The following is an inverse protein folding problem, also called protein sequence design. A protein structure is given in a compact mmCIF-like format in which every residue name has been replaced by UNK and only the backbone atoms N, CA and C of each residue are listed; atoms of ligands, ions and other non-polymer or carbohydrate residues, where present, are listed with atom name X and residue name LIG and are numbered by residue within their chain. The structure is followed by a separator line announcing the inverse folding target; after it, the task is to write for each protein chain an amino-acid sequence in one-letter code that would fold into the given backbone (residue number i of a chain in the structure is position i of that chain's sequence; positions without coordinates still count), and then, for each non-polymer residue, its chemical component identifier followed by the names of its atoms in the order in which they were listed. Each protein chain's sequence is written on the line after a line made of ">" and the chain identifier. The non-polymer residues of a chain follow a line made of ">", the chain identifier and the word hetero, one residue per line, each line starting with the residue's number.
data_IF_108371962284
#
_entry.id   IF_108371962284
#
_cell.length_a   1.000
_cell.length_b   1.000
_cell.length_c   1.000
_cell.angle_alpha   90.00
_cell.angle_beta   90.00
_cell.angle_gamma   90.00
#
_symmetry.space_group_name_H-M   'P 1'
#
loop_
_entity.id
_entity.type
_entity.pdbx_description
1 polymer ?
#
# COMPACT_ATOMS: atom_id res chain seq x y z
N UNK A 1 -8.81 10.37 -2.26
CA UNK A 1 -8.56 9.12 -3.48
C UNK A 1 -7.44 8.80 -3.85
N UNK A 2 -7.20 7.40 -4.05
CA UNK A 2 -5.81 7.33 -4.14
C UNK A 2 -6.13 6.23 -5.33
N UNK A 3 -4.45 6.04 -5.75
CA UNK A 3 -4.76 5.04 -6.93
C UNK A 3 -4.33 3.61 -6.41
N UNK A 4 -5.48 3.07 -6.77
CA UNK A 4 -5.69 1.49 -6.35
C UNK A 4 -7.20 0.65 -7.38
N UNK A 5 -7.22 -0.61 -7.02
CA UNK A 5 -8.37 -1.13 -8.14
C UNK A 5 -9.38 -0.44 -8.10
N UNK A 6 -9.80 0.09 -9.07
CA UNK A 6 -11.10 0.56 -8.93
C UNK A 6 -11.60 0.51 -10.55
N UNK A 7 -12.74 1.63 -10.56
CA UNK A 7 -13.22 1.79 -12.21
C UNK A 7 -12.71 2.14 -13.27
N UNK A 8 -11.32 2.62 -12.93
CA UNK A 8 -10.84 2.95 -14.36
C UNK A 8 -9.82 1.67 -14.82
N UNK A 9 -9.60 1.23 -14.03
CA UNK A 9 -8.96 -0.20 -13.96
C UNK A 9 -10.17 -1.75 -14.61
N UNK A 10 -11.36 -1.75 -14.02
CA UNK A 10 -12.48 -2.27 -14.52
C UNK A 10 -12.54 -1.75 -15.92
N UNK A 11 -12.96 -0.41 -16.24
CA UNK A 11 -13.18 -0.21 -18.01
C UNK A 11 -11.91 -1.21 -18.97
N UNK A 12 -10.68 -0.67 -18.59
CA UNK A 12 -9.61 -1.80 -19.09
C UNK A 12 -9.62 -3.27 -18.92
N UNK A 13 -9.96 -3.55 -17.80
CA UNK A 13 -9.83 -5.12 -17.90
C UNK A 13 -11.05 -5.53 -17.09
N UNK A 14 -12.37 -5.72 -17.39
CA UNK A 14 -13.33 -6.16 -17.00
C UNK A 14 -13.41 -7.29 -16.28
N UNK A 15 -12.23 -8.45 -16.44
CA UNK A 15 -12.52 -9.50 -15.61
C UNK A 15 -11.73 -9.64 -14.53
N UNK A 16 -11.21 -8.82 -14.04
CA UNK A 16 -10.73 -8.50 -12.49
C UNK A 16 -11.66 -8.08 -11.62
N UNK A 17 -11.67 -9.20 -10.43
CA UNK A 17 -12.55 -9.02 -9.03
C UNK A 17 -12.35 -8.02 -8.25
N UNK A 18 -13.54 -7.64 -7.48
CA UNK A 18 -13.39 -6.37 -7.12
C UNK A 18 -12.87 -5.35 -6.34
N UNK A 19 -13.05 -4.36 -7.72
CA UNK A 19 -12.72 -3.34 -7.99
C UNK A 19 -13.69 -1.95 -7.14
N UNK A 20 -13.32 -1.05 -6.87
CA UNK A 20 -14.37 -0.09 -6.14
C UNK A 20 -15.22 0.55 -7.87
N UNK A 21 -16.01 1.07 -7.10
CA UNK A 21 -16.82 1.87 -7.64
C UNK A 21 -16.50 3.12 -8.41
N UNK A 22 -15.27 4.04 -7.43
CA UNK A 22 -14.89 4.75 -8.49
C UNK A 22 -13.72 5.05 -9.28
N UNK A 23 -13.22 6.33 -9.69
CA UNK A 23 -12.41 6.23 -10.59
C UNK A 23 -11.20 7.30 -10.14
N UNK A 24 -9.82 6.60 -9.61
CA UNK A 24 -8.66 7.34 -9.76
C UNK A 24 -7.66 7.92 -10.80
N UNK A 25 -8.19 7.80 -11.87
CA UNK A 25 -7.76 8.45 -13.27
C UNK A 25 -6.32 7.08 -13.93
N UNK A 26 -5.81 6.43 -12.96
CA UNK A 26 -4.79 5.61 -13.55
C UNK A 26 -5.33 4.09 -13.59
N UNK A 27 -4.60 3.32 -13.97
CA UNK A 27 -4.44 1.95 -14.71
C UNK A 27 -3.64 1.25 -13.89
N UNK A 28 -2.55 2.03 -13.75
CA UNK A 28 -1.33 1.39 -13.39
C UNK A 28 -0.88 2.28 -12.00
N UNK A 29 0.57 2.66 -12.31
CA UNK A 29 1.36 3.87 -11.28
C UNK A 29 0.66 5.31 -11.70
N UNK A 30 0.73 6.27 -10.70
CA UNK A 30 0.21 7.54 -10.68
C UNK A 30 1.56 8.45 -10.57
N UNK A 31 1.86 9.20 -11.08
CA UNK A 31 3.16 10.15 -10.41
C UNK A 31 2.72 10.70 -8.83
N UNK A 32 3.66 10.80 -8.39
CA UNK A 32 3.75 11.14 -6.80
C UNK A 32 3.35 12.18 -6.35
N UNK A 33 2.46 12.17 -5.67
CA UNK A 33 1.40 13.20 -4.96
C UNK A 33 0.49 13.81 -6.40
N UNK A 34 0.01 13.00 -6.77
CA UNK A 34 -0.71 13.08 -7.63
C UNK A 34 -2.40 12.72 -6.82
N UNK A 35 -2.50 12.58 -5.52
CA UNK A 35 -3.25 12.86 -4.51
C UNK A 35 -3.20 13.45 -3.56
N UNK A 36 -4.47 13.86 -2.59
CA UNK A 36 -3.66 14.68 -1.67
C UNK A 36 -3.28 14.10 -0.43
N UNK A 37 -2.26 15.00 0.38
CA UNK A 37 -1.32 14.84 1.15
C UNK A 37 -2.84 14.00 2.43
N UNK A 38 -2.07 13.22 3.46
CA UNK A 38 -2.48 12.86 4.82
C UNK A 38 -2.11 14.14 5.52
N UNK A 39 -2.85 14.30 6.96
CA UNK A 39 -2.07 15.19 7.68
C UNK A 39 -0.74 15.62 8.36
N UNK A 40 -0.40 14.59 7.87
CA UNK A 40 1.47 14.53 8.16
C UNK A 40 2.18 15.09 6.95
N UNK A 41 1.93 15.63 5.51
CA UNK A 41 2.48 16.28 4.17
C UNK A 41 2.76 14.89 3.31
N UNK A 42 2.17 13.54 4.14
CA UNK A 42 2.49 12.30 3.12
C UNK A 42 1.27 11.90 2.40
N UNK A 43 1.87 11.35 1.17
CA UNK A 43 1.73 11.51 -0.43
C UNK A 43 1.49 9.99 -0.61
N UNK A 44 0.37 9.69 -1.43
CA UNK A 44 0.16 8.23 -2.10
C UNK A 44 0.97 6.86 -0.89
N UNK A 45 0.86 7.04 0.78
CA UNK A 45 0.83 5.76 1.33
C UNK A 45 -0.55 5.08 1.76
N UNK A 46 -1.03 5.17 0.54
CA UNK A 46 -2.51 4.17 0.48
C UNK A 46 -2.77 3.67 -1.11
N UNK A 47 -2.18 2.36 -1.61
CA UNK A 47 -1.96 2.67 -2.99
C UNK A 47 -1.15 2.74 -3.85
N UNK A 48 -1.17 3.10 -5.12
CA UNK A 48 0.03 3.22 -6.14
C UNK A 48 0.87 2.33 -6.17
N UNK A 49 2.19 2.12 -4.91
CA UNK A 49 3.02 1.03 -5.09
C UNK A 49 3.23 0.36 -3.76
N UNK A 50 3.35 -1.07 -3.74
CA UNK A 50 4.00 -1.50 -2.31
C UNK A 50 5.34 -0.72 -1.93
N UNK A 51 5.77 0.26 -0.84
CA UNK A 51 6.56 0.57 -0.10
C UNK A 51 7.52 -0.44 1.19
N UNK A 52 8.77 -0.90 0.95
CA UNK A 52 9.32 -1.78 1.60
C UNK A 52 9.29 -0.96 2.89
N UNK A 53 9.89 -1.61 3.64
CA UNK A 53 10.61 -1.55 5.09
C UNK A 53 11.42 -2.00 5.51
N UNK A 54 12.32 -1.49 6.47
CA UNK A 54 13.27 -2.27 6.72
C UNK A 54 13.43 -3.24 7.95
N UNK A 55 11.78 -4.08 8.21
CA UNK A 55 11.66 -4.70 9.17
C UNK A 55 11.45 -6.00 8.46
N UNK A 56 11.67 -6.80 9.17
CA UNK A 56 11.81 -8.28 8.48
C UNK A 56 9.92 -8.44 8.75
N UNK A 57 9.27 -9.44 8.36
CA UNK A 57 7.91 -9.95 8.46
C UNK A 57 7.99 -11.39 9.45
N UNK A 58 6.67 -11.11 10.23
CA UNK A 58 6.63 -12.52 11.19
C UNK A 58 5.07 -11.51 11.87
N UNK A 59 4.06 -12.97 11.26
CA UNK A 59 2.91 -12.85 11.45
C UNK A 59 2.83 -12.58 13.09
N UNK A 60 3.26 -13.09 14.09
CA UNK A 60 3.55 -12.77 15.68
C UNK A 60 4.25 -11.83 16.39
N UNK A 61 4.57 -11.73 15.43
CA UNK A 61 5.76 -9.93 16.17
C UNK A 61 5.11 -9.08 16.73
N UNK A 62 3.76 -8.48 16.62
CA UNK A 62 3.01 -7.71 17.30
C UNK A 62 2.76 -8.19 18.31
N UNK A 63 2.62 -9.51 18.78
CA UNK A 63 2.37 -9.95 20.89
C UNK A 63 3.22 -9.91 21.33
N UNK A 64 4.61 -10.17 20.93
CA UNK A 64 5.98 -10.30 21.13
C UNK A 64 6.39 -9.21 21.17
N UNK A 65 6.48 -7.60 20.62
CA UNK A 65 7.08 -6.51 20.77
C UNK A 65 7.68 -5.83 21.52
N UNK A 66 8.50 -5.56 21.83
CA UNK A 66 8.57 -4.00 22.16
C UNK A 66 8.06 -2.76 21.83
N UNK A 67 7.60 -1.89 23.18
CA UNK A 67 6.07 -0.85 22.38
C UNK A 67 7.43 0.33 22.42
N UNK A 68 8.23 0.33 22.47
CA UNK A 68 9.43 1.64 21.99
C UNK A 68 10.40 0.85 21.25
N UNK A 69 9.97 2.14 19.88
CA UNK A 69 10.98 1.54 18.98
C UNK A 69 11.52 0.72 18.42
N UNK A 70 10.15 -0.49 18.00
CA UNK A 70 10.56 -1.72 17.89
C UNK A 70 11.16 -1.83 16.29
N UNK A 71 11.75 -2.81 16.28
CA UNK A 71 12.64 -3.23 15.07
C UNK A 71 12.54 -4.36 13.90
N UNK A 72 11.09 -4.84 14.36
CA UNK A 72 11.05 -6.06 13.77
C UNK A 72 11.40 -7.42 14.92
N UNK A 73 11.37 -8.67 13.75
CA UNK A 73 12.50 -9.57 14.36
C UNK A 73 14.01 -9.56 14.12
N UNK A 74 14.85 -10.30 14.16
CA UNK A 74 16.07 -10.11 14.18
C UNK A 74 16.62 -11.20 12.84
N UNK A 75 15.87 -11.79 12.27
CA UNK A 75 15.54 -12.57 10.85
C UNK A 75 14.34 -12.88 10.68
N UNK A 76 14.32 -13.17 9.46
CA UNK A 76 13.24 -13.77 8.46
C UNK A 76 13.73 -13.74 7.07
N UNK A 77 12.42 -14.34 6.31
CA UNK A 77 12.26 -14.68 4.64
C UNK A 77 12.05 -14.30 4.25
N UNK A 78 11.26 -12.62 4.72
CA UNK A 78 10.42 -11.66 3.91
C UNK A 78 10.73 -10.02 4.58
N UNK A 79 10.79 -9.06 3.63
CA UNK A 79 10.62 -7.97 4.60
C UNK A 79 9.24 -7.24 4.49
N UNK A 80 9.07 -6.49 5.23
CA UNK A 80 7.42 -5.92 5.67
C UNK A 80 7.70 -4.83 4.27
N UNK A 81 6.15 -4.93 3.49
CA UNK A 81 5.71 -4.23 2.47
C UNK A 81 4.54 -3.24 3.00
N UNK A 82 4.25 -2.03 2.68
CA UNK A 82 2.98 -1.24 3.11
C UNK A 82 2.43 -0.72 2.39
N UNK A 83 1.10 -0.42 2.35
CA UNK A 83 0.40 0.62 1.50
C UNK A 83 -0.62 0.28 0.57
N UNK A 84 -0.22 -0.98 -0.29
CA UNK A 84 -1.12 -1.55 -0.82
C UNK A 84 -0.32 -1.28 -2.54
N UNK A 85 -1.21 -1.23 -3.20
CA UNK A 85 -0.99 -0.72 -4.67
C UNK A 85 -1.80 -0.30 -5.78
N UNK A 86 -2.08 -0.42 -7.51
CA UNK A 86 -2.93 -0.24 -8.28
C UNK A 86 -3.74 -1.10 -8.21
N UNK A 87 -3.22 -2.15 -7.58
CA UNK A 87 -4.00 -3.24 -8.21
C UNK A 87 -4.50 -4.02 -6.96
#
# INVERSE_FOLDING_TARGET
>A
VANVRDATLRRQFPGWPDTLRRSDGYVFTSPVGSFRANPFGLYDVHGNVWEWCSDWYSETYYAQRTLRDPKGPNSGDLRVARGGCFY
#
